data_IF_708313692283
#
_entry.id   IF_708313692283
#
_cell.length_a   1.000
_cell.length_b   1.000
_cell.length_c   1.000
_cell.angle_alpha   90.00
_cell.angle_beta   90.00
_cell.angle_gamma   90.00
#
_symmetry.space_group_name_H-M   'P 1'
#
loop_
_entity.id
_entity.type
_entity.pdbx_description
1 polymer ?
#
# COMPACT_ATOMS: atom_id res chain seq x y z
N UNK A 1 6.62 -27.99 2.49
CA UNK A 1 6.71 -26.85 1.61
C UNK A 1 6.49 -25.26 2.22
N UNK A 2 7.73 -24.28 1.75
CA UNK A 2 7.14 -23.57 2.02
C UNK A 2 6.24 -22.68 0.97
N UNK A 3 5.31 -21.98 1.88
CA UNK A 3 5.06 -21.34 0.84
C UNK A 3 5.20 -19.51 0.98
N UNK A 4 5.23 -19.23 -0.67
CA UNK A 4 5.74 -18.11 -0.85
C UNK A 4 4.36 -17.60 -0.31
N UNK A 5 4.33 -16.07 0.07
CA UNK A 5 3.32 -15.14 0.02
C UNK A 5 2.00 -15.14 -1.35
N UNK A 6 0.87 -15.83 -1.05
CA UNK A 6 0.31 -15.67 -2.29
C UNK A 6 -0.01 -14.13 -2.69
N UNK A 7 0.93 -13.52 -4.31
CA UNK A 7 0.00 -12.54 -4.46
C UNK A 7 -1.01 -12.99 -5.50
N UNK A 8 -1.66 -12.12 -5.06
CA UNK A 8 -3.66 -12.46 -6.18
C UNK A 8 -3.25 -11.49 -7.14
N UNK A 9 -3.57 -12.01 -8.49
CA UNK A 9 -3.72 -10.66 -9.09
C UNK A 9 -4.68 -9.41 -9.20
N UNK A 10 -4.29 -8.40 -9.45
CA UNK A 10 -4.53 -7.39 -9.26
C UNK A 10 -6.13 -7.11 -10.16
N UNK A 11 -7.37 -6.99 -10.15
CA UNK A 11 -8.49 -6.68 -10.83
C UNK A 11 -8.37 -5.51 -11.29
N UNK A 12 -8.91 -5.36 -12.85
CA UNK A 12 -8.66 -3.95 -13.59
C UNK A 12 -9.20 -2.83 -12.20
N UNK A 13 -10.43 -3.02 -11.57
CA UNK A 13 -10.74 -2.40 -10.57
C UNK A 13 -9.59 -1.98 -9.57
N UNK A 14 -9.23 -2.75 -9.16
CA UNK A 14 -7.99 -2.36 -8.27
C UNK A 14 -7.12 -1.86 -8.63
N UNK A 15 -6.74 -2.36 -9.82
CA UNK A 15 -5.45 -1.09 -10.40
C UNK A 15 -5.91 0.08 -10.34
N UNK A 16 -6.95 0.42 -11.13
CA UNK A 16 -7.57 1.97 -10.99
C UNK A 16 -7.72 2.66 -9.99
N UNK A 17 -8.11 1.84 -8.60
CA UNK A 17 -8.22 2.66 -7.49
C UNK A 17 -6.87 2.99 -6.86
N UNK A 18 -6.07 1.82 -7.21
CA UNK A 18 -4.42 2.15 -6.68
C UNK A 18 -4.06 2.88 -7.37
N UNK A 19 -4.29 3.42 -8.66
CA UNK A 19 -3.95 4.19 -9.49
C UNK A 19 -4.04 5.58 -8.85
N UNK A 20 -5.29 6.07 -8.77
CA UNK A 20 -6.49 7.13 -7.73
C UNK A 20 -5.90 7.26 -6.49
N UNK A 21 -4.93 6.29 -5.50
CA UNK A 21 -4.69 6.59 -5.04
C UNK A 21 -3.10 6.94 -4.37
N UNK A 22 -2.42 6.26 -5.80
CA UNK A 22 -0.89 6.71 -5.99
C UNK A 22 -1.04 8.08 -6.35
N UNK A 23 -1.90 8.66 -7.28
CA UNK A 23 -1.85 9.85 -7.60
C UNK A 23 -2.23 10.84 -6.46
N UNK A 24 -3.05 10.68 -5.24
CA UNK A 24 -3.65 11.53 -4.63
C UNK A 24 -2.14 11.57 -3.71
N UNK A 25 -1.42 10.58 -3.46
CA UNK A 25 -0.55 10.66 -2.43
C UNK A 25 0.62 11.03 -3.09
N UNK A 26 0.61 11.09 -4.24
CA UNK A 26 2.16 11.59 -4.83
C UNK A 26 2.04 13.38 -5.25
N UNK A 27 1.12 13.53 -4.61
CA UNK A 27 0.78 15.13 -4.22
C UNK A 27 1.46 15.81 -3.09
N UNK A 28 1.52 14.84 -2.16
CA UNK A 28 1.96 14.83 -0.70
C UNK A 28 3.64 15.37 -0.51
N UNK A 29 3.76 16.25 -0.24
CA UNK A 29 5.41 16.62 -0.18
C UNK A 29 6.19 15.47 0.42
N UNK A 30 7.32 15.44 -0.27
CA UNK A 30 8.56 14.12 -0.14
C UNK A 30 8.36 12.84 -0.65
N UNK A 31 6.91 13.00 -1.45
CA UNK A 31 6.98 11.57 -1.65
C UNK A 31 7.54 11.34 -3.17
N UNK A 32 7.66 9.65 -3.32
CA UNK A 32 8.34 9.22 -4.32
C UNK A 32 7.81 7.84 -4.57
N UNK A 33 8.01 7.44 -5.58
CA UNK A 33 7.48 6.11 -5.84
C UNK A 33 8.71 5.51 -6.34
N UNK A 34 8.30 3.71 -6.79
CA UNK A 34 9.59 3.11 -7.13
C UNK A 34 8.65 1.55 -7.30
N UNK A 35 8.74 1.04 -7.96
CA UNK A 35 8.62 -0.43 -8.37
C UNK A 35 9.28 -1.44 -7.48
N UNK A 36 8.06 -2.67 -6.95
CA UNK A 36 8.11 -3.99 -6.41
C UNK A 36 7.34 -4.82 -6.24
N UNK A 37 7.87 -6.00 -6.56
CA UNK A 37 6.99 -7.21 -7.08
C UNK A 37 5.83 -7.11 -7.35
N UNK A 38 5.34 -6.14 -8.93
CA UNK A 38 4.38 -5.90 -9.42
C UNK A 38 3.67 -5.24 -9.09
N UNK A 39 4.01 -4.15 -7.81
CA UNK A 39 3.41 -3.03 -6.98
C UNK A 39 4.60 -1.87 -7.37
N UNK A 40 3.71 -0.97 -6.73
CA UNK A 40 3.92 0.57 -6.50
C UNK A 40 4.73 0.97 -4.81
N UNK A 41 5.51 0.82 -5.20
CA UNK A 41 6.29 1.69 -3.83
C UNK A 41 6.39 2.53 -3.55
N UNK A 42 5.45 3.22 -2.10
CA UNK A 42 5.52 4.60 -2.04
C UNK A 42 6.37 4.94 -0.51
N UNK A 43 7.09 6.05 -0.91
CA UNK A 43 8.28 6.32 0.12
C UNK A 43 8.15 8.26 0.49
N UNK A 44 7.99 8.23 1.54
CA UNK A 44 8.49 9.64 2.07
C UNK A 44 10.22 9.76 2.17
N UNK A 45 10.61 10.39 1.60
CA UNK A 45 12.03 10.72 1.39
C UNK A 45 12.85 9.12 1.16
N UNK A 46 13.43 8.21 2.49
CA UNK A 46 13.94 7.29 2.01
C UNK A 46 13.09 5.91 2.88
N UNK A 47 11.87 6.38 3.53
CA UNK A 47 11.33 5.52 4.28
C UNK A 47 9.90 5.45 3.50
N UNK A 48 9.82 3.77 3.01
CA UNK A 48 8.91 3.26 2.59
C UNK A 48 7.46 3.45 3.64
N UNK A 49 6.61 3.71 2.90
CA UNK A 49 5.12 3.49 3.84
C UNK A 49 4.17 2.78 3.16
N UNK A 50 4.15 2.81 2.09
CA UNK A 50 2.95 2.13 1.41
C UNK A 50 3.03 0.97 0.09
N UNK A 51 2.55 -0.02 -0.21
CA UNK A 51 3.01 -0.75 -1.67
C UNK A 51 1.20 -0.75 -1.97
N UNK A 52 0.89 -0.41 -3.15
CA UNK A 52 -0.26 -0.28 -4.25
C UNK A 52 0.07 -1.12 -4.98
N UNK A 53 -1.08 -2.22 -5.74
CA UNK A 53 -1.11 -3.23 -6.46
C UNK A 53 -1.31 -2.59 -7.86
N UNK A 54 -0.11 -3.10 -8.58
CA UNK A 54 -0.31 -2.73 -9.92
C UNK A 54 -0.66 -3.91 -11.16
N UNK A 55 0.10 -5.06 -10.79
CA UNK A 55 -0.26 -6.29 -11.36
C UNK A 55 -0.82 -7.28 -10.20
N UNK A 56 -0.51 -6.99 -9.26
CA UNK A 56 -0.82 -8.37 -8.08
C UNK A 56 -0.70 -7.30 -6.64
N UNK A 57 -1.73 -8.02 -6.12
CA UNK A 57 -1.92 -7.43 -3.94
C UNK A 57 -0.76 -8.32 -3.42
N UNK A 58 -0.28 -7.53 -2.55
CA UNK A 58 0.39 -8.10 -1.91
C UNK A 58 -1.06 -8.89 -0.59
N UNK A 59 -0.70 -9.99 -0.01
CA UNK A 59 -0.92 -10.91 0.83
C UNK A 59 -2.87 -10.86 0.60
N UNK A 60 -3.63 -9.82 1.12
CA UNK A 60 -5.16 -10.25 0.23
C UNK A 60 -5.54 -9.37 -1.02
N UNK A 61 -6.75 -10.07 -1.38
CA UNK A 61 -6.96 -9.79 -3.01
C UNK A 61 -8.05 -8.01 -2.57
N UNK A 62 -7.75 -7.58 -3.36
CA UNK A 62 -8.55 -5.93 -3.24
C UNK A 62 -7.80 -5.45 -2.29
N UNK A 63 -6.62 -5.37 -2.15
CA UNK A 63 -5.80 -4.57 -0.48
C UNK A 63 -4.78 -3.71 -1.18
N UNK A 64 -4.22 -3.22 -0.37
CA UNK A 64 -3.07 -2.12 -0.47
C UNK A 64 -2.48 -2.60 0.93
N UNK A 65 -0.87 -2.40 1.25
CA UNK A 65 -0.29 -2.68 1.98
C UNK A 65 0.14 -1.28 2.70
N UNK A 66 -0.19 -1.13 3.91
CA UNK A 66 0.01 -0.01 4.56
C UNK A 66 1.24 -0.25 5.61
N UNK A 67 2.38 0.30 5.93
CA UNK A 67 3.34 0.21 7.16
C UNK A 67 2.95 1.07 8.73
N UNK A 68 2.39 -0.39 9.27
CA UNK A 68 1.95 0.72 10.78
C UNK A 68 3.66 0.46 11.78
N UNK A 69 3.95 1.38 12.34
CA UNK A 69 5.28 1.32 13.06
C UNK A 69 4.66 1.03 14.37
N UNK A 70 3.33 1.19 14.59
CA UNK A 70 2.74 0.67 15.89
C UNK A 70 2.85 -0.24 16.33
N UNK A 71 2.85 -1.29 15.08
CA UNK A 71 2.72 -2.28 15.66
C UNK A 71 3.83 -3.31 16.08
N UNK A 72 3.51 -4.15 16.71
CA UNK A 72 4.87 -5.10 17.17
C UNK A 72 5.90 -5.97 16.71
N UNK A 73 7.11 -6.06 16.99
CA UNK A 73 7.60 -7.20 15.85
C UNK A 73 8.61 -6.48 15.10
N UNK A 74 9.06 -7.67 13.84
CA UNK A 74 10.22 -7.09 12.95
C UNK A 74 9.75 -6.14 11.74
N UNK A 75 10.46 -5.93 11.35
CA UNK A 75 10.08 -4.53 10.19
C UNK A 75 8.99 -5.24 9.19
N UNK A 76 9.46 -6.73 8.80
CA UNK A 76 8.07 -7.47 7.81
C UNK A 76 7.02 -7.85 8.58
N UNK A 77 6.78 -7.46 9.79
CA UNK A 77 5.41 -8.27 10.68
C UNK A 77 4.81 -6.50 10.84
N UNK A 78 5.23 -5.14 10.55
CA UNK A 78 4.65 -3.93 10.56
C UNK A 78 3.67 -3.44 9.48
N UNK A 79 3.50 -4.40 8.46
CA UNK A 79 2.88 -4.18 7.24
C UNK A 79 1.56 -4.72 7.68
N UNK A 80 0.11 -3.16 7.00
CA UNK A 80 -1.11 -3.64 7.22
C UNK A 80 -2.08 -4.10 5.95
N UNK A 81 -2.80 -5.06 6.20
CA UNK A 81 -3.67 -4.97 4.65
C UNK A 81 -4.80 -4.12 4.89
N UNK A 82 -5.05 -3.36 3.61
CA UNK A 82 -6.31 -2.64 3.73
C UNK A 82 -7.29 -2.81 2.81
N UNK A 83 -8.19 -2.70 2.94
CA UNK A 83 -9.37 -3.13 1.95
C UNK A 83 -9.94 -2.46 1.22
N UNK A 84 -9.76 -2.41 -0.64
CA UNK A 84 -10.07 -1.11 -0.95
C UNK A 84 -11.27 -1.51 -1.94
N UNK A 85 -12.38 -1.88 -1.96
CA UNK A 85 -13.55 -2.41 -2.77
C UNK A 85 -14.63 -1.63 -3.57
N UNK A 86 -14.84 -0.62 -2.39
CA UNK A 86 -15.83 0.62 -2.74
C UNK A 86 -15.56 2.38 -2.45
N UNK A 87 -15.84 3.12 -2.26
CA UNK A 87 -15.72 4.22 -2.05
C UNK A 87 -15.70 4.75 -0.74
N UNK A 88 -15.70 4.14 0.08
CA UNK A 88 -15.74 3.94 2.04
C UNK A 88 -14.40 3.54 2.10
N UNK A 89 -13.86 2.47 1.25
CA UNK A 89 -12.71 1.58 1.70
C UNK A 89 -11.53 2.73 1.03
N UNK A 90 -12.18 3.49 0.12
CA UNK A 90 -11.44 4.10 -0.89
C UNK A 90 -10.88 5.14 0.47
N UNK A 91 -12.10 6.01 1.16
CA UNK A 91 -11.77 6.62 2.18
C UNK A 91 -10.87 6.27 2.83
N UNK A 92 -11.12 4.76 4.01
CA UNK A 92 -10.72 4.88 4.65
C UNK A 92 -8.93 4.11 4.18
N UNK A 93 -8.57 4.11 2.87
CA UNK A 93 -7.37 3.64 2.44
C UNK A 93 -6.58 5.19 2.85
N UNK A 94 -6.55 5.91 1.91
CA UNK A 94 -6.42 7.27 2.07
C UNK A 94 -6.07 8.14 3.61
N UNK A 95 -6.91 7.94 4.23
CA UNK A 95 -6.84 7.72 5.81
C UNK A 95 -5.56 6.85 6.57
N UNK A 96 -5.40 6.21 6.00
CA UNK A 96 -4.29 5.26 6.62
C UNK A 96 -2.96 5.68 6.01
N UNK A 97 -2.68 6.06 4.38
CA UNK A 97 -2.42 5.74 4.10
C UNK A 97 -1.36 7.40 4.42
N UNK A 98 -2.02 8.10 4.90
CA UNK A 98 -1.57 9.59 5.50
C UNK A 98 -1.17 9.63 6.91
N UNK A 99 -1.43 8.24 7.83
CA UNK A 99 -1.09 7.81 8.85
C UNK A 99 0.11 7.64 8.70
N UNK A 100 0.28 6.49 8.05
CA UNK A 100 1.61 6.14 7.39
C UNK A 100 2.35 6.94 7.21
N UNK A 101 2.27 8.02 5.94
CA UNK A 101 3.34 9.15 5.95
C UNK A 101 3.30 10.01 6.88
N UNK A 102 2.85 10.20 7.46
CA UNK A 102 2.76 10.90 8.66
C UNK A 102 3.98 10.64 9.34
N UNK A 103 4.06 9.34 9.77
CA UNK A 103 4.89 8.28 10.76
C UNK A 103 6.09 7.89 10.22
N UNK A 104 6.47 8.02 8.70
CA UNK A 104 7.49 7.78 7.96
C UNK A 104 8.10 8.93 8.05
N UNK A 105 8.07 10.48 8.57
CA UNK A 105 8.22 11.67 8.61
C UNK A 105 8.78 11.97 9.60
#
# INVERSE_FOLDING_TARGET
>A
MGKMPEFTAASEEMRRRSALLAAEVLRWPETRAGKMFGMQSLYRRDAIFALLPVTRCAWKRDSIAVKDRRLPGAEGKKWQSVVVRDDGDFRVALERLDEAYRAAG
#
